data_IF_753100941187
#
_entry.id   IF_753100941187
#
_cell.length_a   1.000
_cell.length_b   1.000
_cell.length_c   1.000
_cell.angle_alpha   90.00
_cell.angle_beta   90.00
_cell.angle_gamma   90.00
#
_symmetry.space_group_name_H-M   'P 1'
#
loop_
_entity.id
_entity.type
_entity.pdbx_description
1 polymer ?
#
# COMPACT_ATOMS: atom_id res chain seq x y z
N UNK A 1 -16.18 10.14 -9.30
CA UNK A 1 -15.15 9.86 -10.61
C UNK A 1 -15.94 10.03 -11.60
N UNK A 2 -16.83 9.36 -12.17
CA UNK A 2 -17.61 9.86 -13.63
C UNK A 2 -18.09 11.31 -13.98
N UNK A 3 -18.41 11.51 -12.84
CA UNK A 3 -19.11 13.02 -13.08
C UNK A 3 -18.03 14.10 -13.49
N UNK A 4 -16.61 13.83 -13.30
CA UNK A 4 -15.55 14.33 -13.60
C UNK A 4 -15.05 13.75 -14.94
N UNK A 5 -15.22 12.74 -15.31
CA UNK A 5 -14.49 12.02 -16.57
C UNK A 5 -13.50 11.08 -16.49
N UNK A 6 -12.88 11.28 -15.01
CA UNK A 6 -12.05 10.10 -14.63
C UNK A 6 -12.05 8.59 -14.77
N UNK A 7 -10.69 8.34 -15.63
CA UNK A 7 -10.97 6.80 -16.05
C UNK A 7 -10.79 5.33 -14.32
N UNK A 8 -9.73 6.42 -13.55
CA UNK A 8 -9.51 5.64 -12.46
C UNK A 8 -9.35 6.69 -11.41
N UNK A 9 -9.70 5.53 -10.22
CA UNK A 9 -9.58 6.64 -9.12
C UNK A 9 -9.23 6.12 -7.61
N UNK A 10 -8.31 6.69 -6.35
CA UNK A 10 -8.20 6.42 -5.53
C UNK A 10 -9.57 6.13 -4.37
N UNK A 11 -9.53 5.91 -3.23
CA UNK A 11 -10.42 5.85 -2.06
C UNK A 11 -9.74 4.61 -0.53
N UNK A 12 -10.37 5.42 0.01
CA UNK A 12 -10.04 4.59 1.37
C UNK A 12 -11.51 3.78 1.80
N UNK A 13 -11.64 2.76 2.63
CA UNK A 13 -12.45 1.87 2.31
C UNK A 13 -13.44 1.83 3.66
N UNK A 14 -12.51 3.01 4.74
CA UNK A 14 -13.15 3.56 5.79
C UNK A 14 -12.32 5.05 6.32
N UNK A 15 -12.77 5.47 7.06
CA UNK A 15 -12.02 6.89 7.59
C UNK A 15 -10.21 6.68 7.80
N UNK A 16 -9.93 7.10 6.97
CA UNK A 16 -8.31 7.05 7.26
C UNK A 16 -7.50 7.51 8.67
N UNK A 17 -8.14 8.01 9.34
CA UNK A 17 -8.13 8.48 10.66
C UNK A 17 -8.74 7.70 11.78
N UNK A 18 -9.11 6.35 11.58
CA UNK A 18 -9.47 5.82 12.77
C UNK A 18 -9.25 4.31 12.28
N UNK A 19 -8.71 4.08 13.38
CA UNK A 19 -8.45 2.79 14.02
C UNK A 19 -9.50 1.14 13.37
N UNK A 20 -10.84 1.71 13.57
CA UNK A 20 -12.07 1.11 13.47
C UNK A 20 -12.87 1.67 12.97
N UNK A 21 -13.54 1.05 12.22
CA UNK A 21 -14.88 1.55 11.40
C UNK A 21 -15.97 -0.16 11.94
N UNK A 22 -16.94 0.37 11.57
CA UNK A 22 -18.25 -1.26 11.64
C UNK A 22 -17.95 -1.73 10.46
N UNK A 23 -18.25 -3.30 10.50
CA UNK A 23 -18.27 -3.93 9.37
C UNK A 23 -19.11 -3.69 8.63
N UNK A 24 -18.77 -3.99 7.15
CA UNK A 24 -19.41 -3.72 5.87
C UNK A 24 -20.52 -4.31 5.52
N UNK A 25 -21.71 -3.78 5.26
CA UNK A 25 -23.19 -4.07 5.49
C UNK A 25 -23.33 -4.84 3.97
N UNK A 26 -23.98 -5.82 3.73
CA UNK A 26 -24.09 -6.70 2.21
C UNK A 26 -25.02 -5.72 1.23
N UNK A 27 -25.72 -5.09 1.92
CA UNK A 27 -26.14 -3.74 0.73
C UNK A 27 -25.25 -2.51 0.15
N UNK A 28 -24.16 -2.09 1.78
CA UNK A 28 -22.84 -1.38 1.15
C UNK A 28 -21.82 -1.90 0.19
N UNK A 29 -21.79 -3.23 0.44
CA UNK A 29 -20.88 -4.25 -0.75
C UNK A 29 -21.64 -3.87 -2.22
N UNK A 30 -23.13 -4.71 -2.21
CA UNK A 30 -23.79 -4.47 -3.34
C UNK A 30 -23.89 -3.26 -4.23
N UNK A 31 -24.17 -2.38 -3.44
CA UNK A 31 -24.74 -0.85 -3.60
C UNK A 31 -22.89 -0.41 -4.54
N UNK A 32 -21.75 -0.42 -3.80
CA UNK A 32 -20.48 -0.47 -4.07
C UNK A 32 -20.29 -0.75 -5.56
N UNK A 33 -20.54 -2.19 -5.63
CA UNK A 33 -20.17 -3.15 -6.61
C UNK A 33 -21.09 -2.30 -7.79
N UNK A 34 -22.08 -2.43 -8.04
CA UNK A 34 -23.19 -1.89 -8.84
C UNK A 34 -22.73 -0.90 -9.16
N UNK A 35 -22.26 0.50 -8.47
CA UNK A 35 -21.96 1.46 -8.70
C UNK A 35 -20.94 1.65 -9.68
N UNK A 36 -19.88 0.69 -9.19
CA UNK A 36 -18.62 0.31 -10.34
C UNK A 36 -19.00 0.24 -11.29
N UNK A 37 -20.03 -0.66 -11.68
CA UNK A 37 -20.15 -1.23 -12.93
C UNK A 37 -21.00 -0.12 -13.91
N UNK A 38 -22.12 -0.07 -13.08
CA UNK A 38 -22.71 1.67 -13.86
C UNK A 38 -21.71 2.40 -14.06
N UNK A 39 -20.77 2.72 -13.44
CA UNK A 39 -19.50 3.56 -13.92
C UNK A 39 -18.48 3.24 -15.10
N UNK A 40 -18.80 1.99 -15.12
CA UNK A 40 -17.55 1.35 -16.61
C UNK A 40 -16.39 1.02 -15.59
N UNK A 41 -16.35 0.73 -14.17
CA UNK A 41 -14.96 1.19 -13.72
C UNK A 41 -14.94 -0.33 -12.95
N UNK A 42 -13.85 -1.38 -13.57
CA UNK A 42 -12.78 -2.55 -13.28
C UNK A 42 -12.07 -2.51 -11.89
N UNK A 43 -11.85 -2.86 -11.06
CA UNK A 43 -11.16 -3.28 -9.62
C UNK A 43 -9.61 -2.28 -10.73
N UNK A 44 -9.04 -3.01 -11.47
CA UNK A 44 -8.39 -2.75 -12.10
C UNK A 44 -7.48 -0.88 -12.12
N UNK A 45 -9.07 -0.53 -12.48
CA UNK A 45 -8.70 1.11 -12.21
C UNK A 45 -9.05 2.08 -10.82
N UNK A 46 -9.19 1.06 -10.14
CA UNK A 46 -9.52 1.41 -8.58
C UNK A 46 -8.29 1.07 -7.60
N UNK A 47 -7.54 2.06 -7.11
CA UNK A 47 -6.64 2.26 -5.83
C UNK A 47 -7.08 2.36 -4.38
N UNK A 48 -7.49 1.33 -3.79
CA UNK A 48 -7.72 1.25 -2.06
C UNK A 48 -6.31 1.91 -1.88
N UNK A 49 -6.31 3.02 -0.52
CA UNK A 49 -5.07 3.36 0.04
C UNK A 49 -5.86 2.98 1.48
N UNK A 50 -4.58 2.25 2.43
CA UNK A 50 -4.98 2.09 4.04
C UNK A 50 -5.22 3.51 4.40
N UNK A 51 -4.98 2.50 5.61
CA UNK A 51 -5.03 4.31 7.10
C UNK A 51 -3.76 4.52 7.44
N UNK A 52 -3.72 5.96 7.39
CA UNK A 52 -1.94 6.66 7.72
C UNK A 52 -2.19 6.18 8.73
N UNK A 53 -2.49 5.33 10.05
CA UNK A 53 -2.11 5.38 11.27
C UNK A 53 -1.59 4.22 11.25
N UNK A 54 -1.31 3.37 10.20
CA UNK A 54 -1.10 1.87 10.08
C UNK A 54 0.74 2.08 10.06
N UNK A 55 0.88 1.39 10.78
CA UNK A 55 2.96 1.28 10.54
C UNK A 55 2.98 -0.17 11.12
N UNK A 56 3.40 -0.94 9.95
CA UNK A 56 3.76 -2.16 10.13
C UNK A 56 4.94 -2.54 10.52
N UNK A 57 6.08 -1.45 10.55
CA UNK A 57 7.31 -1.53 10.78
C UNK A 57 7.27 -1.34 12.76
N UNK A 58 6.19 -1.14 13.26
CA UNK A 58 6.20 -0.71 14.50
C UNK A 58 7.16 -1.41 15.76
N UNK A 59 7.75 -0.49 16.15
CA UNK A 59 9.26 -0.97 17.30
C UNK A 59 8.35 -1.60 18.64
N UNK A 60 7.30 -1.19 18.81
CA UNK A 60 6.77 -1.56 20.20
C UNK A 60 5.60 -2.78 20.01
N UNK A 61 5.63 -4.20 20.47
CA UNK A 61 4.36 -4.87 19.76
C UNK A 61 3.01 -4.70 19.94
N UNK A 62 2.48 -4.01 20.91
CA UNK A 62 1.06 -3.66 21.20
C UNK A 62 0.86 -2.72 20.34
N UNK A 63 1.16 -1.78 19.61
CA UNK A 63 1.35 -0.61 18.40
C UNK A 63 1.50 -1.46 17.35
N UNK A 64 2.45 -2.33 17.15
CA UNK A 64 2.44 -3.49 15.84
C UNK A 64 1.20 -4.17 15.82
N UNK A 65 1.05 -5.11 16.54
CA UNK A 65 -0.42 -5.89 16.46
C UNK A 65 -1.46 -5.28 16.23
N UNK A 66 -1.72 -3.90 16.68
CA UNK A 66 -2.89 -2.81 16.29
C UNK A 66 -2.94 -3.09 14.72
N UNK A 67 -1.48 -2.41 14.44
CA UNK A 67 -1.46 -1.55 12.88
C UNK A 67 -1.84 -2.87 11.99
N UNK A 68 -1.52 -4.72 12.45
CA UNK A 68 -1.73 -5.33 11.74
C UNK A 68 -2.69 -5.96 11.69
N UNK A 69 -3.59 -6.13 12.61
CA UNK A 69 -5.44 -5.86 12.90
C UNK A 69 -5.96 -4.78 11.88
N UNK A 70 -5.33 -3.60 11.89
CA UNK A 70 -5.86 -2.60 11.12
C UNK A 70 -5.35 -3.13 9.86
N UNK A 71 -4.60 -3.55 9.48
CA UNK A 71 -4.38 -3.85 8.02
C UNK A 71 -4.93 -4.70 7.51
N UNK A 72 -4.77 -5.83 8.02
CA UNK A 72 -5.68 -7.13 7.67
C UNK A 72 -7.40 -6.33 7.66
N UNK A 73 -8.08 -5.58 8.29
CA UNK A 73 -9.31 -5.32 8.34
C UNK A 73 -9.27 -4.60 6.64
N UNK A 74 -8.16 -4.01 6.35
CA UNK A 74 -8.67 -2.68 5.08
C UNK A 74 -8.41 -3.75 3.94
N UNK A 75 -7.63 -5.20 4.41
CA UNK A 75 -7.26 -5.80 3.07
C UNK A 75 -8.34 -6.71 2.80
N UNK A 76 -9.07 -7.51 3.82
CA UNK A 76 -10.44 -7.77 3.95
C UNK A 76 -11.32 -7.03 3.26
N UNK A 77 -11.33 -5.83 3.82
CA UNK A 77 -12.62 -4.93 2.89
C UNK A 77 -12.68 -4.85 1.77
N UNK A 78 -11.31 -4.57 1.26
CA UNK A 78 -10.76 -5.05 -0.50
C UNK A 78 -11.76 -6.09 -1.19
N UNK A 79 -11.55 -7.15 -0.36
CA UNK A 79 -11.60 -8.24 -0.61
C UNK A 79 -13.39 -8.79 -0.92
N UNK A 80 -13.78 -8.47 0.28
CA UNK A 80 -15.17 -8.08 0.14
C UNK A 80 -15.99 -6.93 -0.51
N UNK A 81 -15.38 -5.86 -1.05
CA UNK A 81 -15.67 -5.14 -1.99
C UNK A 81 -15.42 -5.62 -3.46
N UNK A 82 -14.90 -6.87 -3.88
CA UNK A 82 -14.27 -7.17 -4.99
C UNK A 82 -13.04 -6.40 -5.21
N UNK A 83 -12.18 -5.63 -4.85
CA UNK A 83 -11.09 -4.92 -5.26
C UNK A 83 -9.82 -5.81 -4.96
N UNK A 84 -8.98 -5.67 -5.78
CA UNK A 84 -7.94 -6.61 -6.15
C UNK A 84 -6.64 -6.24 -5.55
N UNK A 85 -6.23 -4.84 -4.83
CA UNK A 85 -5.12 -4.20 -4.58
C UNK A 85 -5.42 -3.70 -3.13
N UNK A 86 -4.66 -3.50 -2.32
CA UNK A 86 -4.43 -2.07 -1.21
C UNK A 86 -3.21 -1.61 -1.04
N UNK A 87 -3.29 -0.45 -1.63
CA UNK A 87 -1.66 0.95 -1.23
C UNK A 87 -1.47 1.10 -0.13
N UNK A 88 -0.25 0.84 0.39
CA UNK A 88 -0.21 1.56 1.40
C UNK A 88 0.96 2.09 1.99
N UNK A 89 1.37 2.70 2.72
CA UNK A 89 3.06 3.13 2.95
C UNK A 89 3.38 2.13 4.06
N UNK A 90 4.56 1.51 3.83
CA UNK A 90 5.67 0.37 4.80
C UNK A 90 5.37 0.65 6.34
N UNK A 91 6.05 1.46 6.49
CA UNK A 91 5.81 2.28 7.92
C UNK A 91 7.31 2.68 8.14
N UNK A 92 7.37 2.71 9.86
CA UNK A 92 8.27 3.42 10.23
C UNK A 92 9.12 3.18 11.90
N UNK A 93 10.28 3.22 11.34
CA UNK A 93 11.64 2.41 13.06
C UNK A 93 10.80 3.17 14.14
N UNK A 94 10.69 4.70 13.91
CA UNK A 94 10.97 5.34 14.99
C UNK A 94 11.77 5.62 15.39
N UNK A 95 12.88 5.49 15.31
CA UNK A 95 14.31 5.83 15.80
C UNK A 95 14.66 5.04 16.90
N UNK A 96 14.04 4.09 17.37
CA UNK A 96 14.05 2.39 18.09
C UNK A 96 14.09 1.43 18.03
N UNK A 97 14.41 0.96 16.48
CA UNK A 97 14.86 -0.35 16.49
C UNK A 97 16.09 0.49 14.57
N UNK A 98 16.87 -1.40 14.25
CA UNK A 98 17.33 -0.53 13.23
C UNK A 98 16.09 -0.11 11.56
N UNK A 99 16.70 0.25 10.63
CA UNK A 99 15.65 -0.15 9.30
C UNK A 99 15.56 -1.50 9.02
N UNK A 100 16.76 -2.31 8.83
CA UNK A 100 16.25 -3.52 8.84
C UNK A 100 14.98 -4.44 9.39
N UNK A 101 15.45 -4.26 11.10
CA UNK A 101 14.58 -4.47 11.94
C UNK A 101 12.80 -4.35 11.52
N UNK A 102 13.05 -3.01 11.54
CA UNK A 102 11.83 -2.68 11.04
C UNK A 102 11.23 -3.29 9.59
N UNK A 103 11.35 -3.19 8.79
CA UNK A 103 11.83 -3.74 7.27
C UNK A 103 11.32 -5.27 7.74
N UNK A 104 12.12 -5.93 8.32
CA UNK A 104 11.53 -7.34 8.53
C UNK A 104 9.98 -7.39 9.07
N UNK A 105 9.76 -6.46 10.19
CA UNK A 105 8.77 -6.63 10.77
C UNK A 105 7.42 -5.99 9.74
N UNK A 106 7.68 -5.39 9.03
CA UNK A 106 6.82 -5.17 7.62
C UNK A 106 6.49 -6.13 6.78
N UNK A 107 7.34 -6.59 6.37
CA UNK A 107 7.43 -8.22 5.48
C UNK A 107 6.93 -9.36 6.53
N UNK A 108 6.94 -9.70 8.01
CA UNK A 108 6.32 -10.30 8.32
C UNK A 108 4.96 -9.87 8.07
N UNK A 109 4.46 -8.70 8.50
CA UNK A 109 3.35 -8.09 9.00
C UNK A 109 2.35 -8.16 7.45
N UNK A 110 3.06 -8.02 6.69
CA UNK A 110 2.30 -8.34 5.16
C UNK A 110 2.31 -9.93 4.58
N UNK A 111 3.00 -10.86 4.64
CA UNK A 111 2.71 -11.77 4.80
C UNK A 111 1.87 -12.97 6.40
N UNK A 112 1.54 -12.58 7.45
CA UNK A 112 0.47 -12.83 7.65
C UNK A 112 -0.77 -12.36 7.17
N UNK A 113 -1.07 -11.08 6.77
CA UNK A 113 -2.12 -10.64 6.02
C UNK A 113 -2.32 -11.26 4.64
N UNK A 114 -1.39 -11.35 4.10
CA UNK A 114 -1.98 -12.13 2.93
C UNK A 114 -2.39 -13.80 3.06
N UNK A 115 -1.66 -14.23 4.08
CA UNK A 115 -2.22 -15.77 4.64
C UNK A 115 -3.90 -15.58 5.21
N UNK A 116 -4.19 -14.81 5.15
CA UNK A 116 -5.72 -14.56 5.87
C UNK A 116 -6.26 -13.83 4.98
N UNK A 117 -6.00 -13.53 3.81
CA UNK A 117 -6.53 -12.77 3.04
C UNK A 117 -6.59 -13.56 1.43
N UNK A 118 -7.41 -13.22 0.48
CA UNK A 118 -7.30 -13.82 -0.85
C UNK A 118 -7.54 -12.71 -2.14
N UNK A 119 -7.37 -12.79 -3.39
CA UNK A 119 -7.18 -12.07 -4.16
C UNK A 119 -7.00 -10.67 -4.42
N UNK A 120 -6.57 -9.88 -3.17
CA UNK A 120 -5.86 -8.95 -3.05
C UNK A 120 -4.26 -8.29 -2.80
N UNK A 121 -3.88 -7.92 -3.61
CA UNK A 121 -2.24 -7.78 -3.85
C UNK A 121 -2.02 -6.20 -2.60
N UNK A 122 -1.09 -6.93 -2.09
CA UNK A 122 -0.09 -5.73 -0.99
C UNK A 122 0.41 -4.74 -2.27
N UNK A 123 0.31 -3.45 -1.64
CA UNK A 123 0.66 -2.69 -3.01
C UNK A 123 1.74 -2.07 -2.07
N UNK A 124 2.94 -1.90 -1.89
CA UNK A 124 4.14 -1.15 -0.99
C UNK A 124 4.34 0.63 -2.06
N UNK A 125 3.74 1.42 -1.37
CA UNK A 125 3.93 2.85 -1.83
C UNK A 125 5.42 3.35 -1.23
N UNK A 126 6.44 3.51 -2.56
CA UNK A 126 7.59 4.58 -1.79
C UNK A 126 6.80 5.45 -1.17
N UNK A 127 7.69 6.34 0.04
CA UNK A 127 7.70 7.39 0.78
C UNK A 127 8.61 8.20 0.38
N UNK A 128 8.72 9.53 0.90
CA UNK A 128 9.23 10.90 0.78
C UNK A 128 10.95 10.56 1.77
N UNK A 129 10.50 9.12 3.01
CA UNK A 129 11.44 9.10 3.49
C UNK A 129 11.83 9.99 4.80
N UNK A 130 10.67 11.08 5.07
CA UNK A 130 10.84 12.03 5.91
C UNK A 130 10.92 10.99 7.05
N UNK A 131 11.37 12.04 8.74
CA UNK A 131 11.84 11.42 9.67
C UNK A 131 12.28 9.93 10.03
N UNK A 132 11.93 8.68 9.85
CA UNK A 132 11.71 7.61 9.84
C UNK A 132 11.29 6.55 9.17
N UNK A 133 10.52 7.04 8.44
CA UNK A 133 9.93 6.58 7.30
C UNK A 133 10.51 5.65 6.79
N UNK A 134 10.30 4.03 6.22
CA UNK A 134 10.74 3.30 5.47
C UNK A 134 10.03 3.38 3.82
N UNK A 135 10.83 2.67 3.15
CA UNK A 135 10.27 2.69 1.61
C UNK A 135 10.42 3.86 1.01
N UNK A 136 11.15 4.76 0.83
CA UNK A 136 12.67 6.02 0.52
C UNK A 136 13.02 5.80 -0.78
N UNK A 137 13.48 4.42 -0.15
CA UNK A 137 14.64 3.80 -0.83
C UNK A 137 14.13 2.37 -1.80
N UNK A 138 14.63 2.31 -2.89
CA UNK A 138 13.76 1.10 -3.73
C UNK A 138 14.29 0.03 -3.52
N UNK A 139 15.55 0.17 -2.94
CA UNK A 139 16.24 -1.01 -2.00
C UNK A 139 15.28 -1.49 -0.93
N UNK A 140 14.54 -0.38 -0.02
CA UNK A 140 13.21 -0.95 0.80
C UNK A 140 12.37 -1.75 0.15
N UNK A 141 11.88 -1.38 -0.89
CA UNK A 141 10.91 -2.31 -1.41
C UNK A 141 11.16 -3.40 -2.05
N UNK A 142 12.21 -3.34 -2.49
CA UNK A 142 12.83 -4.91 -3.40
C UNK A 142 13.33 -5.76 -2.03
N UNK A 143 13.75 -5.02 -1.23
CA UNK A 143 13.83 -5.84 0.39
C UNK A 143 12.44 -6.41 0.66
N UNK A 144 11.40 -5.81 0.72
CA UNK A 144 10.58 -6.18 1.45
C UNK A 144 9.81 -7.42 0.11
N UNK A 145 9.93 -7.10 -0.76
CA UNK A 145 9.03 -8.13 -2.03
C UNK A 145 10.27 -9.44 -1.71
N UNK A 146 11.19 -9.23 -1.49
CA UNK A 146 11.96 -10.38 -1.46
C UNK A 146 11.41 -11.32 -0.11
N UNK A 147 10.95 -10.77 0.58
CA UNK A 147 10.73 -11.40 2.16
C UNK A 147 9.20 -11.92 1.82
N UNK A 148 8.66 -11.27 1.01
CA UNK A 148 7.36 -11.46 1.14
C UNK A 148 7.11 -13.34 0.60
N UNK A 149 6.02 -13.83 1.05
CA UNK A 149 6.44 -15.51 0.70
C UNK A 149 5.58 -15.70 -1.03
N UNK A 150 4.20 -14.82 -0.46
CA UNK A 150 3.15 -15.23 -2.12
C UNK A 150 3.70 -13.88 -3.19
N UNK A 151 4.90 -13.98 -4.38
CA UNK A 151 5.22 -13.33 -4.82
C UNK A 151 4.00 -12.84 -5.97
N UNK A 152 3.14 -13.86 -6.48
CA UNK A 152 2.13 -13.10 -6.87
C UNK A 152 1.01 -12.10 -6.30
N UNK A 153 0.97 -12.17 -5.08
CA UNK A 153 0.24 -11.25 -4.08
C UNK A 153 0.84 -9.80 -3.66
N UNK A 154 2.25 -9.29 -4.23
CA UNK A 154 2.68 -8.37 -3.83
C UNK A 154 3.25 -6.97 -4.83
N UNK A 155 2.86 -6.01 -4.80
CA UNK A 155 3.96 -4.85 -5.64
C UNK A 155 4.37 -3.79 -5.36
N UNK A 156 4.53 -2.59 -6.26
CA UNK A 156 4.82 -1.28 -5.66
C UNK A 156 3.71 -0.50 -6.46
N UNK A 157 4.14 0.50 -5.34
CA UNK A 157 3.24 2.13 -6.14
C UNK A 157 4.30 3.06 -5.85
N UNK A 158 4.53 3.65 -6.75
CA UNK A 158 5.41 5.28 -7.30
C UNK A 158 4.50 6.15 -7.21
N UNK A 159 4.68 6.71 -6.28
CA UNK A 159 3.97 8.22 -5.99
C UNK A 159 5.35 9.02 -6.52
N UNK A 160 5.31 10.06 -7.60
CA UNK A 160 6.28 10.79 -7.58
C UNK A 160 6.56 11.71 -7.35
N UNK A 161 5.60 11.78 -6.37
CA UNK A 161 5.69 13.44 -5.29
C UNK A 161 6.49 12.98 -3.82
N UNK A 162 6.30 11.54 -4.03
CA UNK A 162 7.25 11.17 -2.69
C UNK A 162 8.67 10.69 -3.72
N UNK A 163 8.71 10.07 -4.29
CA UNK A 163 9.86 9.91 -5.57
C UNK A 163 10.86 11.03 -5.54
N UNK A 164 10.52 12.19 -5.80
CA UNK A 164 10.72 13.25 -5.98
C UNK A 164 11.67 14.00 -4.77
N UNK A 165 10.64 13.77 -3.94
CA UNK A 165 11.18 14.19 -1.85
C UNK A 165 12.19 13.59 -1.39
N UNK A 166 12.24 11.98 -2.26
CA UNK A 166 13.48 11.41 -1.56
C UNK A 166 14.34 11.20 -2.15
N UNK A 167 14.44 11.71 -3.26
CA UNK A 167 15.21 12.83 -3.98
C UNK A 167 15.64 11.91 -5.32
N UNK A 168 14.89 11.26 -5.88
CA UNK A 168 14.84 10.80 -7.52
C UNK A 168 14.37 12.22 -8.23
N UNK A 169 14.95 12.21 -9.44
CA UNK A 169 14.67 13.41 -10.07
C UNK A 169 13.90 13.09 -11.25
N UNK A 170 12.85 13.87 -11.25
CA UNK A 170 11.67 13.71 -12.48
C UNK A 170 11.32 14.96 -13.10
N UNK A 171 12.15 16.08 -13.45
CA UNK A 171 12.21 17.16 -13.75
C UNK A 171 12.45 17.24 -15.17
N UNK A 172 13.23 16.11 -15.87
CA UNK A 172 13.44 16.36 -17.08
C UNK A 172 13.46 14.33 -17.60
N UNK A 173 13.27 14.59 -19.00
CA UNK A 173 13.34 13.06 -19.42
C UNK A 173 13.94 12.39 -19.13
N UNK A 174 15.23 12.91 -19.12
CA UNK A 174 16.49 12.05 -19.00
C UNK A 174 16.91 11.40 -17.56
N UNK A 175 16.62 12.55 -16.44
CA UNK A 175 16.18 12.18 -15.34
C UNK A 175 15.51 11.25 -14.71
N UNK A 176 13.93 11.26 -15.84
CA UNK A 176 12.84 10.28 -15.40
C UNK A 176 13.33 8.68 -15.99
N UNK A 177 13.66 8.78 -17.01
CA UNK A 177 14.27 7.81 -17.54
C UNK A 177 15.74 6.90 -16.91
N UNK A 178 16.08 8.03 -16.25
CA UNK A 178 17.23 7.41 -15.36
C UNK A 178 16.81 6.99 -13.91
N UNK A 179 16.24 7.74 -13.34
CA UNK A 179 15.15 7.15 -12.28
C UNK A 179 14.29 5.61 -12.55
N UNK A 180 13.60 5.68 -13.71
CA UNK A 180 12.83 4.82 -14.13
C UNK A 180 13.94 3.15 -14.35
N UNK A 181 14.87 3.38 -15.17
CA UNK A 181 16.07 2.47 -15.03
C UNK A 181 16.26 2.00 -13.60
N UNK A 182 17.00 2.80 -12.73
CA UNK A 182 17.13 2.46 -11.34
C UNK A 182 16.04 1.46 -10.61
N UNK A 183 14.57 1.78 -10.90
CA UNK A 183 13.05 1.01 -10.42
C UNK A 183 13.90 0.09 -10.84
N UNK A 184 13.80 -0.09 -12.49
CA UNK A 184 13.98 -1.80 -13.07
C UNK A 184 14.91 -2.54 -12.57
N UNK A 185 16.02 -2.11 -12.57
CA UNK A 185 17.47 -2.44 -11.85
C UNK A 185 17.68 -2.96 -10.48
N UNK A 186 16.64 -2.46 -9.67
CA UNK A 186 16.06 -2.67 -8.10
C UNK A 186 15.62 -3.86 -8.02
N UNK A 187 13.86 -3.22 -8.24
CA UNK A 187 12.90 -4.07 -8.17
C UNK A 187 12.24 -4.57 -9.32
N UNK A 188 12.82 -4.89 -10.64
CA UNK A 188 12.00 -4.95 -12.03
C UNK A 188 10.61 -4.73 -12.11
N UNK A 189 10.06 -5.00 -13.43
CA UNK A 189 8.98 -4.75 -13.94
C UNK A 189 8.29 -5.94 -14.25
#
# INVERSE_FOLDING_TARGET
ARAIGATAFALFTKNQRQWVAPALKAEQIEAFRRACEEGGYTPAQILPHDSYLINLGHPEREALEKSRAAFFDEMHRCELLGLDRLNFHPGSHLGKVSEEESLDRIAESINLALDRTQGVTAVIENTAGQGSNLGFRFEHLAYLIDRVEDKSRVGVCIDTCHAFAAGYDLRTAAACEATFAELERVIGF
#
